data_IF_436129347409
#
_entry.id   IF_436129347409
#
_cell.length_a   1.000
_cell.length_b   1.000
_cell.length_c   1.000
_cell.angle_alpha   90.00
_cell.angle_beta   90.00
_cell.angle_gamma   90.00
#
_symmetry.space_group_name_H-M   'P 1'
#
loop_
_entity.id
_entity.type
_entity.pdbx_description
1 polymer ?
#
# COMPACT_ATOMS: atom_id res chain seq x y z
N UNK A 1 5.93 -19.88 -4.26
CA UNK A 1 6.63 -19.06 -3.40
C UNK A 1 5.53 -17.77 -2.74
N UNK A 2 4.94 -17.84 -1.75
CA UNK A 2 3.94 -16.70 -1.46
C UNK A 2 5.26 -15.04 -1.38
N UNK A 3 4.54 -13.57 -1.62
CA UNK A 3 5.22 -12.68 -1.89
C UNK A 3 4.40 -11.82 -0.45
N UNK A 4 5.12 -11.32 0.38
CA UNK A 4 5.03 -10.46 1.45
C UNK A 4 5.70 -9.10 0.97
N UNK A 5 4.73 -7.72 0.19
CA UNK A 5 5.20 -6.50 0.17
C UNK A 5 5.20 -5.74 1.24
N UNK A 6 6.10 -5.44 1.91
CA UNK A 6 5.71 -4.31 2.87
C UNK A 6 6.22 -2.73 2.26
N UNK A 7 5.56 -1.99 2.58
CA UNK A 7 5.23 -0.53 2.02
C UNK A 7 5.48 0.45 3.25
N UNK A 8 6.48 0.92 3.09
CA UNK A 8 6.66 1.94 4.58
C UNK A 8 6.71 3.35 3.85
N UNK A 9 6.11 3.98 4.39
CA UNK A 9 6.14 5.60 4.13
C UNK A 9 5.74 6.89 5.41
N UNK A 10 7.10 6.65 5.38
CA UNK A 10 7.74 7.97 6.63
C UNK A 10 9.09 8.20 6.49
N UNK A 11 9.14 9.52 6.76
CA UNK A 11 10.52 9.92 6.53
C UNK A 11 11.07 9.68 7.81
N UNK A 12 10.89 9.25 9.42
CA UNK A 12 11.39 8.95 10.52
C UNK A 12 11.45 7.41 10.26
N UNK A 13 13.28 7.25 10.68
CA UNK A 13 13.19 5.62 11.45
C UNK A 13 12.59 4.83 11.87
N UNK A 14 12.07 3.39 11.71
CA UNK A 14 11.23 2.21 12.12
C UNK A 14 11.11 2.68 13.85
N UNK A 15 12.28 2.24 14.71
CA UNK A 15 12.18 2.75 15.88
C UNK A 15 11.08 4.13 16.18
N UNK A 16 11.56 4.92 15.93
CA UNK A 16 10.95 6.51 15.74
C UNK A 16 9.21 6.77 15.46
N UNK A 17 8.78 5.60 14.62
CA UNK A 17 7.89 5.91 13.59
C UNK A 17 6.79 4.90 14.35
N UNK A 18 5.50 5.37 14.99
CA UNK A 18 4.79 3.64 15.25
C UNK A 18 3.67 3.68 14.27
N UNK A 19 3.63 3.88 13.06
CA UNK A 19 3.19 2.93 11.83
C UNK A 19 3.88 1.83 11.63
N UNK A 20 5.36 1.96 11.30
CA UNK A 20 6.63 1.50 11.02
C UNK A 20 6.97 0.22 12.09
N UNK A 21 7.29 0.72 13.18
CA UNK A 21 7.33 -0.26 14.26
C UNK A 21 6.16 -1.70 14.39
N UNK A 22 4.93 -0.87 14.57
CA UNK A 22 3.32 -2.23 14.38
C UNK A 22 3.40 -2.59 12.78
N UNK A 23 3.49 -1.86 11.45
CA UNK A 23 3.86 -2.54 10.68
C UNK A 23 4.82 -4.07 10.81
N UNK A 24 6.17 -3.44 11.31
CA UNK A 24 7.29 -3.82 11.07
C UNK A 24 7.08 -5.23 12.12
N UNK A 25 6.15 -5.27 13.25
CA UNK A 25 5.40 -6.08 13.97
C UNK A 25 4.58 -7.39 13.12
N UNK A 26 3.39 -6.71 12.69
CA UNK A 26 2.74 -7.57 12.21
C UNK A 26 3.47 -8.21 10.91
N UNK A 27 4.21 -7.50 10.01
CA UNK A 27 5.02 -8.21 9.08
C UNK A 27 6.17 -9.57 9.78
N UNK A 28 6.55 -9.46 11.20
CA UNK A 28 6.95 -9.79 11.58
C UNK A 28 6.30 -11.66 12.16
N UNK A 29 5.22 -11.25 12.33
CA UNK A 29 4.13 -12.26 12.57
C UNK A 29 3.82 -13.19 11.43
N UNK A 30 3.22 -12.01 10.52
CA UNK A 30 3.17 -12.71 9.05
C UNK A 30 4.55 -14.36 9.02
N UNK A 31 5.05 -13.75 8.91
CA UNK A 31 6.42 -14.65 8.23
C UNK A 31 6.33 -15.84 9.41
N UNK A 32 6.27 -15.23 10.79
CA UNK A 32 6.35 -16.65 11.36
C UNK A 32 5.35 -17.37 11.63
N UNK A 33 3.88 -17.34 11.10
CA UNK A 33 2.89 -18.11 11.09
C UNK A 33 3.23 -18.83 9.55
N UNK A 34 3.41 -18.03 8.97
CA UNK A 34 3.57 -17.91 7.35
C UNK A 34 4.74 -18.87 6.60
N UNK A 35 5.54 -19.99 6.81
CA UNK A 35 6.95 -20.02 6.43
C UNK A 35 7.14 -19.61 4.74
N UNK A 36 6.24 -20.27 3.80
CA UNK A 36 5.91 -19.84 2.78
C UNK A 36 5.88 -18.26 1.89
N UNK A 37 5.84 -17.63 2.44
CA UNK A 37 6.13 -15.98 2.34
C UNK A 37 7.58 -15.82 2.18
N UNK A 38 7.94 -14.86 0.85
CA UNK A 38 9.29 -14.16 0.82
C UNK A 38 9.02 -12.95 1.00
N UNK A 39 9.66 -11.88 2.03
CA UNK A 39 9.15 -10.44 2.41
C UNK A 39 10.38 -9.76 1.46
N UNK A 40 9.43 -8.55 0.49
CA UNK A 40 9.65 -7.95 -0.15
C UNK A 40 9.85 -6.46 0.26
N UNK A 41 10.63 -5.40 0.28
CA UNK A 41 10.02 -4.13 1.00
C UNK A 41 10.63 -3.32 0.03
N UNK A 42 9.74 -2.05 0.15
CA UNK A 42 9.86 -0.90 -0.04
C UNK A 42 9.69 0.39 0.65
N UNK A 43 10.34 1.16 0.34
CA UNK A 43 10.26 2.39 1.39
C UNK A 43 10.17 3.84 0.31
N UNK A 44 8.95 4.19 0.67
CA UNK A 44 8.55 5.08 -0.68
C UNK A 44 9.19 6.30 -0.27
N UNK A 45 10.00 6.59 0.67
CA UNK A 45 10.93 7.78 0.92
C UNK A 45 12.39 7.78 0.88
N UNK A 46 12.55 6.16 0.16
CA UNK A 46 14.17 5.73 -0.11
C UNK A 46 14.46 5.71 -1.32
N UNK A 47 13.31 4.81 -2.28
CA UNK A 47 12.88 4.44 -3.81
C UNK A 47 12.31 5.84 -4.56
N UNK A 48 13.13 5.62 -5.09
CA UNK A 48 12.64 6.22 -6.85
C UNK A 48 11.08 6.07 -6.59
N UNK A 49 10.37 6.78 -6.71
CA UNK A 49 8.91 6.69 -7.24
C UNK A 49 8.63 7.71 -8.65
N UNK A 50 8.76 7.32 -9.86
CA UNK A 50 8.65 8.45 -10.88
C UNK A 50 7.03 8.76 -11.14
N UNK A 51 7.01 10.50 -11.60
CA UNK A 51 5.62 10.87 -11.47
C UNK A 51 5.42 10.52 -12.66
N UNK A 52 3.85 10.36 -12.88
CA UNK A 52 3.04 9.96 -14.06
C UNK A 52 3.02 11.17 -14.96
N UNK A 53 3.80 11.37 -16.46
CA UNK A 53 4.04 12.21 -17.68
C UNK A 53 3.11 12.17 -18.35
N UNK A 54 2.79 12.52 -19.55
CA UNK A 54 1.55 12.45 -20.15
C UNK A 54 1.93 11.84 -21.70
N UNK A 55 2.98 11.72 -21.62
CA UNK A 55 4.05 11.05 -22.93
C UNK A 55 4.41 9.92 -22.91
N UNK A 56 4.27 9.01 -21.32
CA UNK A 56 4.13 8.21 -20.13
C UNK A 56 2.69 6.94 -20.85
N UNK A 57 1.70 7.54 -21.55
CA UNK A 57 0.60 6.93 -22.23
C UNK A 57 0.06 6.87 -23.15
N UNK A 58 -0.28 5.58 -23.97
CA UNK A 58 -0.52 5.96 -25.02
C UNK A 58 -2.07 6.12 -25.00
N UNK A 59 -3.11 6.15 -23.96
CA UNK A 59 -4.59 6.28 -23.65
C UNK A 59 -4.54 6.25 -22.00
N UNK A 60 -5.17 6.46 -21.94
CA UNK A 60 -5.90 6.91 -20.43
C UNK A 60 -5.61 5.64 -19.77
N UNK A 61 -4.43 6.24 -18.62
CA UNK A 61 -4.04 5.13 -17.38
C UNK A 61 -3.49 3.65 -18.34
N UNK A 62 -3.18 3.95 -19.61
CA UNK A 62 -2.24 2.82 -20.53
C UNK A 62 -1.34 3.20 -20.99
N UNK A 63 -0.07 2.19 -20.54
CA UNK A 63 1.64 2.78 -20.56
C UNK A 63 1.69 2.37 -22.20
N UNK A 64 2.27 2.87 -22.72
CA UNK A 64 2.67 2.98 -24.06
C UNK A 64 3.70 1.93 -24.09
N UNK A 65 3.15 1.19 -25.13
CA UNK A 65 4.20 0.05 -25.66
C UNK A 65 5.59 0.29 -26.23
N UNK A 66 6.29 -1.17 -26.71
CA UNK A 66 7.36 -0.98 -26.70
C UNK A 66 8.49 -0.79 -28.03
N UNK A 67 7.31 -0.50 -28.74
CA UNK A 67 7.89 0.68 -30.05
C UNK A 67 7.70 1.62 -29.91
N UNK A 68 6.49 2.29 -28.94
CA UNK A 68 6.56 4.23 -28.67
C UNK A 68 7.46 4.20 -27.64
N UNK A 69 7.58 3.18 -26.39
CA UNK A 69 8.41 3.38 -25.55
C UNK A 69 9.97 3.59 -25.78
N UNK A 70 9.90 3.15 -26.83
CA UNK A 70 11.88 2.88 -27.79
C UNK A 70 11.85 4.96 -28.58
N UNK A 71 10.78 5.18 -28.63
CA UNK A 71 11.16 6.97 -29.04
C UNK A 71 11.42 7.43 -28.03
N UNK A 72 11.33 7.19 -26.96
CA UNK A 72 11.31 8.13 -25.70
C UNK A 72 12.76 8.42 -25.28
N UNK A 73 13.30 9.40 -24.86
CA UNK A 73 14.52 9.81 -24.36
C UNK A 73 14.76 8.27 -23.77
N UNK A 74 16.24 8.41 -22.71
CA UNK A 74 16.35 6.91 -22.08
C UNK A 74 15.92 7.09 -21.02
N UNK A 75 16.09 8.12 -20.68
CA UNK A 75 15.73 9.08 -19.15
C UNK A 75 14.52 8.08 -18.67
N UNK A 76 13.14 9.15 -20.04
CA UNK A 76 11.94 8.60 -19.50
C UNK A 76 11.54 7.24 -19.95
N UNK A 77 12.48 6.56 -20.77
CA UNK A 77 11.96 5.00 -20.74
C UNK A 77 12.53 4.19 -19.61
N UNK A 78 13.19 4.47 -18.82
CA UNK A 78 13.77 4.06 -17.16
C UNK A 78 12.78 4.79 -16.14
N UNK A 79 11.86 5.77 -16.53
CA UNK A 79 11.05 6.45 -15.26
C UNK A 79 9.70 5.41 -16.03
N UNK A 80 9.26 5.19 -16.99
CA UNK A 80 8.52 4.15 -17.73
C UNK A 80 8.35 2.69 -16.81
N UNK A 81 10.06 1.92 -17.44
CA UNK A 81 9.77 0.54 -16.55
C UNK A 81 9.84 0.47 -15.09
N UNK A 82 9.84 1.73 -14.57
CA UNK A 82 10.16 1.68 -12.76
C UNK A 82 8.55 1.69 -12.81
N UNK A 83 8.01 2.78 -13.26
CA UNK A 83 6.48 2.45 -12.89
C UNK A 83 5.93 1.28 -13.66
N UNK A 84 6.21 0.73 -14.42
CA UNK A 84 5.85 -0.85 -14.49
C UNK A 84 6.44 -1.62 -13.44
N UNK A 85 7.51 -1.66 -12.93
CA UNK A 85 8.11 -2.40 -11.72
C UNK A 85 7.14 -2.54 -10.71
N UNK A 86 7.00 -1.13 -10.40
CA UNK A 86 6.55 -0.94 -9.03
C UNK A 86 4.85 -1.38 -8.98
N UNK A 87 4.15 -1.32 -10.67
CA UNK A 87 2.63 -2.00 -10.65
C UNK A 87 2.90 -3.49 -10.70
N UNK A 88 4.03 -4.28 -11.32
CA UNK A 88 3.48 -5.67 -10.99
C UNK A 88 4.45 -6.42 -9.81
N UNK A 89 5.19 -5.45 -9.40
CA UNK A 89 5.45 -6.00 -7.90
C UNK A 89 4.28 -5.68 -6.83
N UNK A 90 3.30 -4.84 -6.93
CA UNK A 90 2.34 -4.95 -6.24
C UNK A 90 1.16 -5.95 -6.52
N UNK A 91 1.11 -6.16 -8.14
CA UNK A 91 0.31 -6.75 -8.58
C UNK A 91 0.48 -8.43 -8.51
N UNK A 92 2.21 -8.92 -8.11
CA UNK A 92 2.50 -9.94 -7.75
C UNK A 92 2.13 -10.16 -6.48
N UNK A 93 2.36 -9.42 -5.49
CA UNK A 93 2.03 -9.68 -4.04
C UNK A 93 0.76 -10.33 -3.58
N UNK A 94 0.64 -11.61 -3.23
CA UNK A 94 -0.40 -12.07 -1.93
C UNK A 94 -0.68 -11.55 -1.26
N UNK A 95 0.10 -11.13 -0.02
CA UNK A 95 -0.72 -10.32 1.00
C UNK A 95 0.49 -8.63 0.89
N UNK A 96 0.34 -7.53 1.29
CA UNK A 96 0.61 -6.36 0.60
C UNK A 96 0.19 -5.67 2.73
N UNK A 97 1.44 -4.86 3.10
CA UNK A 97 1.32 -4.45 4.30
C UNK A 97 1.56 -2.85 4.03
N UNK A 98 0.86 -1.96 4.45
CA UNK A 98 1.36 -0.14 3.92
C UNK A 98 0.84 0.07 5.34
N UNK A 99 2.36 0.52 5.96
CA UNK A 99 2.64 1.34 6.80
C UNK A 99 2.87 2.85 6.73
N UNK A 100 1.71 3.54 7.51
CA UNK A 100 2.01 5.20 6.79
C UNK A 100 1.67 6.49 8.16
N UNK A 101 1.44 7.34 8.23
CA UNK A 101 1.00 7.94 9.28
C UNK A 101 0.28 8.59 8.72
N UNK A 102 -0.35 9.27 9.52
CA UNK A 102 -1.81 10.61 8.89
C UNK A 102 -1.37 11.73 9.22
N UNK A 103 -1.08 11.93 7.84
CA UNK A 103 -0.67 13.50 7.72
C UNK A 103 -2.09 14.75 6.53
N UNK A 104 -2.35 15.68 7.62
CA UNK A 104 -3.61 16.56 6.84
C UNK A 104 -4.76 15.78 6.33
N UNK A 105 -5.28 14.62 7.18
CA UNK A 105 -6.12 13.94 7.52
C UNK A 105 -6.11 12.34 6.24
N UNK A 106 -4.92 12.44 5.47
CA UNK A 106 -4.96 11.52 4.78
C UNK A 106 -3.37 11.12 5.05
N UNK A 107 -3.04 10.82 3.67
CA UNK A 107 -0.93 10.13 4.12
C UNK A 107 0.03 11.08 3.22
N UNK A 108 1.11 10.56 3.41
CA UNK A 108 2.05 11.42 2.50
C UNK A 108 2.33 11.30 1.23
N UNK A 109 2.44 12.39 0.89
CA UNK A 109 2.62 12.32 -0.22
C UNK A 109 3.34 11.21 -1.52
N UNK A 110 4.41 10.56 -1.25
CA UNK A 110 5.05 9.68 -1.53
C UNK A 110 3.62 8.17 -1.71
N UNK A 111 3.11 8.06 -1.07
CA UNK A 111 2.05 7.17 -0.95
C UNK A 111 0.87 7.65 -2.11
N UNK A 112 0.89 8.75 -2.80
CA UNK A 112 0.07 8.56 -3.35
C UNK A 112 0.37 8.70 -4.79
N UNK A 113 1.99 9.28 -4.83
CA UNK A 113 2.78 9.07 -6.43
C UNK A 113 3.31 7.21 -6.59
N UNK A 114 3.36 6.89 -5.55
CA UNK A 114 3.31 5.14 -5.66
C UNK A 114 1.65 4.85 -5.95
N UNK A 115 0.81 5.05 -5.49
CA UNK A 115 -1.10 4.54 -5.74
C UNK A 115 -1.58 4.90 -7.05
N UNK A 116 -0.91 6.03 -7.84
CA UNK A 116 -0.86 6.15 -9.29
C UNK A 116 0.19 5.33 -10.30
N UNK A 117 1.52 4.76 -9.93
CA UNK A 117 2.39 4.00 -10.25
C UNK A 117 1.38 2.75 -10.53
N UNK A 118 0.46 2.51 -9.49
CA UNK A 118 0.58 1.05 -9.34
C UNK A 118 -1.60 0.45 -10.17
N UNK A 119 -2.04 2.01 -10.61
CA UNK A 119 -3.41 1.78 -10.96
C UNK A 119 -3.11 1.85 -12.90
N UNK A 120 -2.87 0.79 -13.37
CA UNK A 120 -2.63 0.65 -14.89
C UNK A 120 -3.80 0.07 -15.79
N UNK A 121 -4.44 0.29 -16.71
CA UNK A 121 -5.38 -0.35 -17.95
C UNK A 121 -4.46 -1.76 -18.10
N UNK A 122 -4.95 -2.86 -18.23
CA UNK A 122 -4.45 -4.18 -18.50
C UNK A 122 -3.21 -4.96 -17.77
N UNK A 123 -3.24 -3.97 -16.38
CA UNK A 123 -2.17 -4.89 -14.93
C UNK A 123 -3.36 -4.93 -13.96
N UNK A 124 -3.68 -4.06 -13.83
CA UNK A 124 -4.49 -3.84 -11.73
C UNK A 124 -5.73 -3.21 -12.45
N UNK A 125 -6.45 -2.54 -13.46
CA UNK A 125 -7.34 -2.86 -13.72
C UNK A 125 -7.82 -2.56 -15.44
N UNK A 126 -8.97 -2.63 -16.02
CA UNK A 126 -9.63 -2.84 -16.89
C UNK A 126 -10.59 -1.72 -17.49
N UNK A 127 -11.41 -1.38 -18.38
CA UNK A 127 -12.22 -0.83 -18.35
C UNK A 127 -13.67 -1.57 -19.29
N UNK A 128 -14.65 -1.76 -18.87
CA UNK A 128 -15.85 -2.65 -19.69
C UNK A 128 -16.92 -1.46 -19.94
N UNK A 129 -17.02 -0.96 -21.33
CA UNK A 129 -17.57 0.43 -21.88
C UNK A 129 -16.86 1.36 -21.09
N UNK A 130 -17.63 2.26 -20.33
CA UNK A 130 -16.64 3.48 -19.64
C UNK A 130 -16.41 3.38 -17.67
N UNK A 131 -17.19 2.08 -17.95
CA UNK A 131 -17.04 1.29 -16.50
C UNK A 131 -15.33 1.19 -15.69
N UNK A 132 -14.52 1.62 -14.86
CA UNK A 132 -13.57 0.71 -14.38
C UNK A 132 -13.56 -0.49 -14.01
N UNK A 133 -13.31 -1.86 -14.14
CA UNK A 133 -12.79 -3.24 -13.19
C UNK A 133 -11.78 -3.59 -13.40
N UNK A 134 -11.53 -3.82 -11.95
CA UNK A 134 -10.55 -4.37 -10.98
C UNK A 134 -10.03 -5.62 -12.21
N UNK A 135 -8.85 -6.01 -12.06
CA UNK A 135 -8.08 -7.60 -12.51
C UNK A 135 -7.72 -7.98 -11.64
N UNK A 136 -7.21 -7.65 -10.16
CA UNK A 136 -7.29 -8.61 -9.14
C UNK A 136 -8.14 -8.83 -8.52
N UNK A 137 -9.18 -9.46 -8.97
CA UNK A 137 -9.76 -10.53 -8.32
C UNK A 137 -9.37 -11.90 -8.47
N UNK A 138 -8.51 -12.09 -9.74
CA UNK A 138 -8.04 -13.47 -10.07
C UNK A 138 -7.29 -14.36 -8.81
N UNK A 139 -7.19 -13.89 -8.15
CA UNK A 139 -6.89 -14.74 -6.95
C UNK A 139 -7.00 -14.02 -5.39
N UNK A 140 -6.98 -14.56 -4.12
CA UNK A 140 -7.45 -14.22 -3.23
C UNK A 140 -5.95 -13.32 -2.48
N UNK A 141 -5.84 -12.18 -2.14
CA UNK A 141 -5.12 -11.42 -2.03
C UNK A 141 -5.79 -10.19 -0.53
N UNK A 142 -5.09 -10.33 0.24
CA UNK A 142 -5.03 -9.56 0.99
C UNK A 142 -4.47 -7.96 1.41
N UNK A 143 -4.69 -6.60 2.03
CA UNK A 143 -4.31 -5.70 1.63
C UNK A 143 -4.46 -5.16 3.46
N UNK A 144 -3.13 -5.22 3.85
CA UNK A 144 -3.50 -4.50 5.81
C UNK A 144 -2.59 -2.91 5.52
N UNK A 145 -3.71 -2.27 5.86
CA UNK A 145 -3.67 -0.68 6.32
C UNK A 145 -3.30 -0.31 7.51
N UNK A 146 -1.50 -0.22 7.75
CA UNK A 146 -1.35 0.14 8.98
C UNK A 146 -1.07 1.63 9.44
N UNK A 147 -2.31 2.52 9.75
CA UNK A 147 -1.95 4.03 9.78
C UNK A 147 -1.79 4.43 11.59
N UNK A 148 -0.57 5.37 11.63
CA UNK A 148 -0.58 6.12 13.10
C UNK A 148 -1.27 7.42 12.80
N UNK A 149 -1.88 7.85 13.73
CA UNK A 149 -2.40 8.96 13.96
C UNK A 149 -2.49 9.56 15.59
N UNK A 150 -1.22 11.29 15.72
CA UNK A 150 -1.39 11.62 17.40
C UNK A 150 -2.84 11.62 17.61
N UNK A 151 -3.84 11.92 17.37
CA UNK A 151 -5.37 12.53 17.87
C UNK A 151 -5.66 10.87 18.15
N UNK A 152 -6.67 10.71 19.11
CA UNK A 152 -7.68 9.76 19.23
C UNK A 152 -9.05 10.18 18.46
N UNK A 153 -8.81 8.69 17.30
CA UNK A 153 -10.05 9.49 16.57
C UNK A 153 -11.15 8.12 16.81
N UNK A 154 -12.10 9.14 17.96
CA UNK A 154 -13.34 8.31 17.76
C UNK A 154 -14.26 7.90 16.61
N UNK A 155 -14.20 6.57 16.83
CA UNK A 155 -14.80 5.27 15.82
C UNK A 155 -16.11 6.34 14.67
N UNK A 156 -17.31 6.77 15.53
CA UNK A 156 -17.82 7.72 14.99
C UNK A 156 -17.18 8.97 14.23
N UNK A 157 -16.30 9.24 14.26
CA UNK A 157 -16.04 10.45 13.57
C UNK A 157 -14.66 10.45 12.51
N UNK A 158 -14.60 8.42 12.35
CA UNK A 158 -13.46 7.66 11.43
C UNK A 158 -14.02 8.36 9.86
N UNK A 159 -15.31 8.18 9.28
CA UNK A 159 -15.58 8.64 8.29
C UNK A 159 -15.00 9.94 7.72
N UNK A 160 -15.05 11.19 8.63
CA UNK A 160 -14.84 12.01 8.31
C UNK A 160 -13.21 12.97 8.74
N UNK A 161 -12.28 11.91 9.44
CA UNK A 161 -11.31 12.31 9.41
C UNK A 161 -10.10 11.60 9.02
N UNK A 162 -10.25 10.58 8.64
CA UNK A 162 -9.74 8.97 7.61
C UNK A 162 -9.93 8.78 6.47
N UNK A 163 -9.60 10.52 5.96
CA UNK A 163 -9.76 10.19 3.88
C UNK A 163 -8.82 9.15 3.78
N UNK A 164 -7.91 9.00 3.90
CA UNK A 164 -6.39 8.26 3.10
C UNK A 164 -6.59 7.04 3.44
N UNK A 165 -7.52 6.41 4.60
CA UNK A 165 -7.77 4.92 4.64
C UNK A 165 -8.77 4.49 3.86
N UNK A 166 -9.60 5.51 3.63
CA UNK A 166 -10.75 5.23 2.61
C UNK A 166 -10.50 5.29 1.14
N UNK A 167 -9.46 6.23 1.10
CA UNK A 167 -9.21 6.49 -0.02
C UNK A 167 -8.56 5.15 -0.26
N UNK A 168 -6.75 4.49 -0.02
CA UNK A 168 -6.69 3.24 -0.06
C UNK A 168 -7.84 2.31 -0.19
N UNK A 169 -8.43 2.26 0.91
CA UNK A 169 -9.61 0.81 0.78
C UNK A 169 -10.96 0.78 -0.90
N UNK A 170 -10.90 2.40 -0.95
CA UNK A 170 -11.67 2.35 -2.45
C UNK A 170 -10.81 1.90 -3.29
N UNK A 171 -9.63 2.62 -3.27
CA UNK A 171 -8.74 1.57 -4.47
C UNK A 171 -8.39 0.28 -4.70
N UNK A 172 -8.07 -0.08 -3.69
CA UNK A 172 -8.17 -1.59 -3.55
C UNK A 172 -9.26 -2.17 -4.32
N UNK A 173 -10.47 -1.94 -3.75
CA UNK A 173 -11.85 -2.36 -4.24
C UNK A 173 -11.66 -1.78 -5.47
N UNK A 174 -11.50 -1.08 -6.23
CA UNK A 174 -11.33 -0.72 -7.45
C UNK A 174 -10.43 -1.66 -8.26
N UNK A 175 -9.20 -1.93 -8.01
CA UNK A 175 -8.25 -3.17 -8.75
C UNK A 175 -9.53 -4.45 -8.24
N UNK A 176 -9.84 -4.23 -7.84
CA UNK A 176 -10.56 -6.03 -7.34
C UNK A 176 -10.18 -6.47 -6.19
N UNK A 177 -9.21 -5.83 -5.33
CA UNK A 177 -9.32 -6.54 -3.99
C UNK A 177 -9.96 -7.22 -3.12
N UNK A 178 -10.35 -7.92 -2.83
CA UNK A 178 -11.91 -7.81 -1.61
C UNK A 178 -11.47 -7.77 -0.47
N UNK A 179 -10.32 -8.74 0.06
CA UNK A 179 -9.53 -8.54 1.77
C UNK A 179 -8.58 -7.26 2.06
N UNK A 180 -9.38 -6.47 2.62
CA UNK A 180 -8.62 -5.50 3.44
C UNK A 180 -9.17 -5.18 4.97
N UNK A 181 -7.90 -4.76 5.39
CA UNK A 181 -8.08 -4.99 7.02
C UNK A 181 -7.36 -3.66 7.25
N UNK A 182 -7.55 -2.79 8.30
CA UNK A 182 -6.91 -1.46 9.14
C UNK A 182 -6.74 -1.86 10.29
N UNK A 183 -5.07 -1.52 10.58
CA UNK A 183 -4.81 -1.52 11.85
C UNK A 183 -4.09 -0.24 12.52
N UNK A 184 -5.38 0.31 13.21
CA UNK A 184 -4.89 2.15 13.41
C UNK A 184 -4.42 1.75 14.78
N UNK A 185 -3.14 2.91 14.98
CA UNK A 185 -2.15 3.25 15.85
C UNK A 185 -2.66 4.80 16.01
N UNK A 186 -3.81 4.84 16.96
CA UNK A 186 -4.30 6.04 16.96
C UNK A 186 -4.16 6.73 18.73
N UNK A 187 -3.94 7.68 18.56
CA UNK A 187 -3.95 8.38 20.45
C UNK A 187 -1.68 8.18 20.48
N UNK A 188 -1.27 8.60 19.47
CA UNK A 188 0.38 8.49 19.91
C UNK A 188 0.58 9.74 20.52
N UNK A 189 -0.06 10.78 20.56
CA UNK A 189 -0.09 11.68 21.59
C UNK A 189 1.39 12.54 20.94
N UNK A 190 1.76 13.57 21.91
CA UNK A 190 3.04 14.00 22.14
C UNK A 190 3.89 13.43 23.13
N UNK A 191 3.68 12.32 24.09
CA UNK A 191 4.36 11.79 25.06
C UNK A 191 4.79 10.46 24.30
N UNK A 192 5.85 9.81 25.03
CA UNK A 192 6.63 8.76 24.64
C UNK A 192 5.25 7.60 25.54
N UNK A 193 5.06 8.32 26.49
CA UNK A 193 3.81 6.94 26.93
C UNK A 193 2.98 6.86 26.47
N UNK A 194 2.63 8.15 26.20
CA UNK A 194 1.08 8.05 24.83
C UNK A 194 1.85 7.11 23.82
N UNK A 195 2.59 7.53 22.87
CA UNK A 195 3.08 6.42 21.71
C UNK A 195 3.20 5.11 21.92
N UNK A 196 3.50 4.57 22.97
CA UNK A 196 3.90 3.17 23.87
C UNK A 196 2.79 2.64 23.43
N UNK A 197 1.51 3.17 24.36
CA UNK A 197 0.42 2.68 25.12
C UNK A 197 -0.22 2.24 23.23
N UNK A 198 -0.01 4.19 22.58
CA UNK A 198 -1.31 3.47 21.02
C UNK A 198 -0.37 2.28 20.54
N UNK A 199 1.17 2.09 20.39
CA UNK A 199 1.59 0.88 19.40
C UNK A 199 1.75 -0.43 20.15
N UNK A 200 1.38 -0.47 21.55
CA UNK A 200 1.02 -1.95 22.51
C UNK A 200 -0.55 -2.34 22.23
N UNK A 201 -1.14 -1.42 22.40
CA UNK A 201 -2.86 -1.54 21.77
C UNK A 201 -3.50 -1.47 20.66
N UNK A 202 -2.32 -1.53 19.45
CA UNK A 202 -2.23 -1.96 18.13
C UNK A 202 -1.62 -3.60 17.98
N UNK A 203 -0.54 -3.42 18.61
CA UNK A 203 0.12 -4.74 18.61
C UNK A 203 -0.83 -6.34 19.40
N UNK A 204 -1.98 -5.59 20.12
CA UNK A 204 -2.67 -7.39 20.26
C UNK A 204 -3.92 -7.40 19.39
N UNK A 205 -3.45 -6.53 18.24
CA UNK A 205 -4.64 -6.58 17.19
C UNK A 205 -4.33 -7.55 16.19
N UNK A 206 -2.93 -7.66 16.12
CA UNK A 206 -1.91 -8.20 15.29
C UNK A 206 -2.57 -9.73 14.56
N UNK A 207 -2.61 -10.94 15.63
CA UNK A 207 -2.73 -12.21 15.66
C UNK A 207 -3.73 -12.34 14.93
N UNK A 208 -4.89 -11.49 15.33
CA UNK A 208 -6.45 -11.44 14.94
C UNK A 208 -6.72 -11.17 13.20
N UNK A 209 -5.64 -10.25 12.68
CA UNK A 209 -5.40 -9.93 11.63
C UNK A 209 -4.82 -10.87 10.77
N UNK A 210 -3.98 -11.70 11.33
CA UNK A 210 -2.87 -13.26 10.73
C UNK A 210 -3.66 -14.06 10.42
N UNK A 211 -4.82 -14.62 11.60
CA UNK A 211 -5.53 -15.65 11.52
C UNK A 211 -6.68 -15.29 10.47
N UNK A 212 -6.92 -14.29 9.58
CA UNK A 212 -7.98 -13.91 9.02
C UNK A 212 -7.19 -13.70 7.43
N UNK A 213 -5.75 -13.45 7.00
CA UNK A 213 -5.25 -13.40 5.94
C UNK A 213 -6.10 -14.27 4.96
N UNK A 214 -6.48 -13.87 3.71
CA UNK A 214 -6.96 -14.48 2.43
C UNK A 214 -6.13 -14.32 1.56
N UNK A 215 -5.17 -15.70 1.08
CA UNK A 215 -4.28 -15.88 0.22
C UNK A 215 -4.55 -17.07 -0.53
N UNK A 216 -3.94 -17.54 -1.33
CA UNK A 216 -4.05 -18.65 -2.31
C UNK A 216 -3.03 -19.34 -1.11
N UNK A 217 -3.83 -20.93 -0.37
CA UNK A 217 -3.06 -21.86 0.29
C UNK A 217 -2.60 -22.77 -0.90
N UNK A 218 -1.33 -22.98 -0.85
CA UNK A 218 -1.31 -25.00 -1.68
C UNK A 218 -2.37 -26.06 -1.06
#
# INVERSE_FOLDING_TARGET
MKKLLYVTVNSKPEDQSASRTVGRALVNEILAEYNEFQLEELDLYKAHIPRLEYQYFASRNCMLDKEALEKLPPKEQEEVHQIVKLCDQFREADVVVIATPMWSLSFPAPLKEYMDCIIQVGRTITFEGKMPKGLLDDRPRTVVYVQSSGADIMWMMNPFFNKGLHYIEDMMKLMGIKKFDDLLVDGTGDTPEEKEKAIEKAKNKINGIVKHLEFEKE
#
